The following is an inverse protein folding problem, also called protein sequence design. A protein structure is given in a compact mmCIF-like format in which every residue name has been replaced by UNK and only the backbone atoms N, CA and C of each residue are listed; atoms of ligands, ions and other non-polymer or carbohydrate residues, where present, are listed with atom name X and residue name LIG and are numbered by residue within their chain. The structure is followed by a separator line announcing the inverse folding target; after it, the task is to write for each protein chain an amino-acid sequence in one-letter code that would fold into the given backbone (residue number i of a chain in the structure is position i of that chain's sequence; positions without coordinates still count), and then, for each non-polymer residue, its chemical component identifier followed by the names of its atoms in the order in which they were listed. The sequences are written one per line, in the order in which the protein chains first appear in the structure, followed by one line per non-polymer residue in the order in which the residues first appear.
data_IF_020772264850
#
_entry.id   IF_020772264850
#
_cell.length_a   1.000
_cell.length_b   1.000
_cell.length_c   1.000
_cell.angle_alpha   90.00
_cell.angle_beta   90.00
_cell.angle_gamma   90.00
#
_symmetry.space_group_name_H-M   'P 1'
#
loop_
_entity.id
_entity.type
_entity.pdbx_description
1 polymer ?
#
# COMPACT_ATOMS: atom_id res chain seq x y z
N UNK A 1 -5.81 6.36 15.85
CA UNK A 1 -7.19 6.79 15.54
C UNK A 1 -8.13 6.32 17.07
N UNK A 2 -8.16 7.20 17.46
CA UNK A 2 -8.75 7.62 18.67
C UNK A 2 -10.67 7.99 18.60
N UNK A 3 -11.80 7.95 19.24
CA UNK A 3 -12.75 8.61 18.49
C UNK A 3 -12.61 9.93 18.75
N UNK A 4 -11.63 10.59 18.98
CA UNK A 4 -11.66 12.10 18.73
C UNK A 4 -11.29 12.48 17.54
N UNK A 5 -10.52 11.41 17.31
CA UNK A 5 -9.90 11.63 15.98
C UNK A 5 -11.10 11.25 14.49
N UNK A 6 -11.59 10.27 15.06
CA UNK A 6 -12.94 10.20 14.02
C UNK A 6 -13.99 10.99 13.72
N UNK A 7 -14.47 12.12 15.24
CA UNK A 7 -14.96 12.97 14.87
C UNK A 7 -14.36 14.54 14.31
N UNK A 8 -13.31 14.45 14.34
CA UNK A 8 -12.56 15.85 14.00
C UNK A 8 -12.44 15.34 12.12
N UNK A 9 -12.24 13.67 12.20
CA UNK A 9 -12.30 13.75 10.37
C UNK A 9 -13.41 13.58 10.10
N UNK A 10 -14.39 13.25 10.34
CA UNK A 10 -15.92 13.33 10.01
C UNK A 10 -16.03 15.12 9.72
N UNK A 11 -16.01 15.53 10.60
CA UNK A 11 -15.95 17.67 10.65
C UNK A 11 -15.29 18.24 9.61
N UNK A 12 -14.15 17.59 9.25
CA UNK A 12 -13.08 18.31 8.48
C UNK A 12 -13.73 17.74 7.08
N UNK A 13 -14.47 16.11 6.89
CA UNK A 13 -14.28 15.88 5.91
C UNK A 13 -13.18 14.78 5.19
N UNK A 14 -12.50 15.05 6.20
CA UNK A 14 -11.14 13.83 5.81
C UNK A 14 -11.66 12.59 6.11
N UNK A 15 -11.37 11.77 4.42
CA UNK A 15 -11.38 10.75 4.36
C UNK A 15 -10.16 9.54 4.34
N UNK A 16 -9.96 9.23 4.68
CA UNK A 16 -8.88 7.84 4.77
C UNK A 16 -8.82 6.59 3.65
N UNK A 17 -8.10 6.91 2.65
CA UNK A 17 -8.15 5.66 1.23
C UNK A 17 -6.74 4.82 2.00
N UNK A 18 -7.23 3.45 1.93
CA UNK A 18 -6.06 2.73 2.17
C UNK A 18 -5.22 2.06 1.49
N UNK A 19 -4.01 2.27 0.39
CA UNK A 19 -3.33 2.16 -0.05
C UNK A 19 -2.76 0.81 0.02
N UNK A 20 -2.88 -0.09 -1.15
CA UNK A 20 -2.45 -1.22 -1.36
C UNK A 20 -1.02 -0.66 -1.39
N UNK A 21 -0.02 -1.45 -0.79
CA UNK A 21 1.36 -1.59 -0.90
C UNK A 21 1.17 -3.17 -1.24
N UNK A 22 2.27 -3.69 -2.41
CA UNK A 22 2.78 -4.79 -2.89
C UNK A 22 4.42 -5.10 -1.96
N UNK A 23 4.46 -5.97 -1.13
CA UNK A 23 5.84 -6.40 -0.86
C UNK A 23 6.15 -7.35 -1.32
N UNK A 24 7.71 -7.20 -1.96
CA UNK A 24 7.84 -8.38 -2.72
C UNK A 24 9.77 -8.75 -1.99
N UNK A 25 10.15 -9.95 -1.60
CA UNK A 25 11.31 -9.84 -0.90
C UNK A 25 12.17 -8.68 -0.27
N UNK A 26 11.19 -7.43 0.50
CA UNK A 26 11.73 -6.65 1.22
C UNK A 26 11.35 -5.09 0.45
N UNK A 27 11.24 -5.44 -0.68
CA UNK A 27 10.82 -4.28 -0.92
C UNK A 27 9.36 -3.88 -1.30
N UNK A 28 9.11 -2.60 -1.24
CA UNK A 28 7.67 -2.23 -1.34
C UNK A 28 7.37 -1.67 -2.67
N UNK A 29 6.04 -2.11 -3.15
CA UNK A 29 5.51 -1.54 -4.73
C UNK A 29 4.81 -0.67 -4.49
N UNK A 30 4.20 0.29 -5.14
CA UNK A 30 2.98 0.87 -4.80
C UNK A 30 1.97 0.27 -6.17
N UNK A 31 2.82 -0.68 -6.81
CA UNK A 31 1.83 -1.58 -8.15
C UNK A 31 1.59 -2.87 -7.88
N UNK A 32 0.99 -3.30 -8.30
CA UNK A 32 0.97 -4.27 -8.39
C UNK A 32 1.82 -5.38 -9.78
N UNK A 33 1.80 -4.51 -10.77
CA UNK A 33 2.56 -4.91 -11.83
C UNK A 33 4.01 -4.97 -11.58
N UNK A 34 4.31 -3.88 -11.18
CA UNK A 34 6.00 -3.84 -10.81
C UNK A 34 6.47 -4.70 -9.60
N UNK A 35 5.51 -4.92 -8.37
CA UNK A 35 5.88 -6.50 -7.72
C UNK A 35 6.26 -7.57 -8.91
N UNK A 36 5.45 -8.08 -9.69
CA UNK A 36 5.09 -8.99 -10.36
C UNK A 36 6.35 -9.16 -11.38
N UNK A 37 6.95 -7.82 -11.91
CA UNK A 37 7.56 -7.80 -12.77
C UNK A 37 8.78 -8.39 -12.18
N UNK A 38 9.23 -7.70 -11.31
CA UNK A 38 10.43 -8.02 -10.17
C UNK A 38 10.69 -9.44 -9.74
N UNK A 39 9.23 -9.77 -9.25
CA UNK A 39 9.02 -11.32 -9.25
C UNK A 39 9.29 -12.23 -10.51
N UNK A 40 8.98 -12.34 -11.53
CA UNK A 40 9.24 -12.60 -12.94
C UNK A 40 10.95 -12.28 -12.90
N UNK A 41 11.36 -11.37 -12.87
CA UNK A 41 13.15 -11.47 -13.54
C UNK A 41 13.93 -12.03 -12.22
N UNK A 42 13.22 -11.81 -10.92
CA UNK A 42 13.72 -12.88 -9.93
C UNK A 42 13.68 -14.29 -10.15
N UNK A 43 12.49 -14.83 -10.23
CA UNK A 43 12.50 -16.13 -10.40
C UNK A 43 13.25 -16.35 -12.58
N UNK A 44 13.80 -15.43 -13.21
CA UNK A 44 14.29 -16.27 -14.40
C UNK A 44 15.99 -16.31 -13.75
N UNK A 45 15.90 -15.22 -12.89
CA UNK A 45 17.59 -15.04 -12.83
C UNK A 45 18.04 -16.51 -11.27
N UNK A 46 17.13 -17.32 -11.45
CA UNK A 46 17.34 -18.47 -10.60
C UNK A 46 17.01 -19.56 -11.07
#
# INVERSE_FOLDING_TARGET
MTEEDNKLMDQYGITSKQKTVYLYKGHKYGNLKDALNFAKIDMKLK
#
